data_IF_226249494859
#
_entry.id   IF_226249494859
#
_cell.length_a   1.000
_cell.length_b   1.000
_cell.length_c   1.000
_cell.angle_alpha   90.00
_cell.angle_beta   90.00
_cell.angle_gamma   90.00
#
_symmetry.space_group_name_H-M   'P 1'
#
loop_
_entity.id
_entity.type
_entity.pdbx_description
1 polymer ?
#
# COMPACT_ATOMS: atom_id res chain seq x y z
N UNK A 1 79.85 1.69 14.68
CA UNK A 1 80.13 1.64 13.36
C UNK A 1 78.87 0.18 13.32
N UNK A 2 77.85 0.88 12.09
CA UNK A 2 76.82 -0.27 11.72
C UNK A 2 76.08 -0.75 12.23
N UNK A 3 74.66 -0.47 12.24
CA UNK A 3 73.76 -1.20 12.00
C UNK A 3 72.87 -1.98 13.14
N UNK A 4 71.87 -1.76 14.14
CA UNK A 4 70.55 -2.16 13.75
C UNK A 4 69.08 -1.69 13.79
N UNK A 5 68.12 -1.96 13.51
CA UNK A 5 66.83 -2.75 13.41
C UNK A 5 65.62 -1.60 13.54
N UNK A 6 65.34 -1.04 12.05
CA UNK A 6 64.48 -1.01 11.95
C UNK A 6 62.78 -1.57 12.41
N UNK A 7 61.74 -0.73 13.20
CA UNK A 7 60.74 -0.90 13.07
C UNK A 7 59.98 -0.55 13.18
N UNK A 8 59.25 -0.32 11.83
CA UNK A 8 58.17 -0.21 10.70
C UNK A 8 56.59 -0.23 12.03
N UNK A 9 56.27 0.49 12.48
CA UNK A 9 55.19 0.02 12.61
C UNK A 9 53.83 0.52 11.82
N UNK A 10 53.79 -0.64 11.42
CA UNK A 10 52.68 -0.61 10.05
C UNK A 10 51.41 -0.46 10.44
N UNK A 11 50.84 0.69 10.67
CA UNK A 11 49.33 0.72 10.27
C UNK A 11 49.02 0.33 9.30
N UNK A 12 49.11 -0.76 8.38
CA UNK A 12 48.00 -1.12 7.65
C UNK A 12 46.74 -0.97 8.42
N UNK A 13 45.68 0.24 8.24
CA UNK A 13 44.53 -0.14 8.35
C UNK A 13 44.13 -0.54 7.15
N UNK A 14 43.90 -1.69 7.19
CA UNK A 14 43.13 -2.38 6.27
C UNK A 14 41.60 -1.68 6.43
N UNK A 15 41.91 -0.99 5.33
CA UNK A 15 39.80 -0.71 5.39
C UNK A 15 39.71 -1.70 4.22
N UNK A 16 38.90 -2.49 5.07
CA UNK A 16 37.83 -3.64 4.81
C UNK A 16 36.76 -2.34 4.07
N UNK A 17 36.91 -2.25 2.78
CA UNK A 17 35.71 -1.36 2.25
C UNK A 17 34.49 -3.10 2.40
N UNK A 18 33.93 -3.11 3.01
CA UNK A 18 32.66 -3.86 3.49
C UNK A 18 31.70 -2.92 1.98
N UNK A 19 32.30 -3.64 0.88
CA UNK A 19 31.15 -3.22 0.27
C UNK A 19 29.73 -3.93 0.38
N UNK A 20 29.21 -3.50 1.36
CA UNK A 20 27.72 -3.86 2.22
C UNK A 20 26.99 -3.87 0.48
N UNK A 21 26.86 -5.44 -0.31
CA UNK A 21 25.72 -5.86 -0.83
C UNK A 21 24.70 -5.23 -0.28
N UNK A 22 24.07 -4.51 -1.04
CA UNK A 22 22.61 -3.91 -0.49
C UNK A 22 21.89 -4.85 -0.44
N UNK A 23 21.49 -5.11 1.12
CA UNK A 23 20.52 -6.23 1.00
C UNK A 23 19.44 -5.98 0.23
N UNK A 24 19.21 -6.80 -0.50
CA UNK A 24 17.88 -6.85 -2.06
C UNK A 24 16.87 -6.80 -1.04
N UNK A 25 16.32 -4.78 -1.31
CA UNK A 25 14.92 -4.90 -0.24
C UNK A 25 14.13 -5.96 -0.96
N UNK A 26 13.14 -6.26 -0.09
CA UNK A 26 12.05 -7.40 -0.69
C UNK A 26 10.72 -5.64 -0.56
N UNK A 27 10.79 -5.23 -1.74
CA UNK A 27 9.50 -4.22 -2.08
C UNK A 27 8.45 -4.81 -2.37
N UNK A 28 7.49 -4.79 -2.01
CA UNK A 28 6.04 -4.89 -2.43
C UNK A 28 5.29 -3.32 -3.03
N UNK A 29 5.36 -4.25 -4.19
CA UNK A 29 3.74 -3.01 -4.79
C UNK A 29 2.32 -3.22 -4.98
N UNK A 30 1.49 -3.34 -4.20
CA UNK A 30 -0.02 -3.18 -4.24
C UNK A 30 -1.04 -2.34 -4.87
N UNK A 31 -0.83 -2.75 -6.38
CA UNK A 31 -1.58 -1.95 -7.23
C UNK A 31 -3.93 -2.63 -7.61
N UNK A 32 -4.57 -1.73 -7.00
CA UNK A 32 -5.83 -1.83 -6.55
C UNK A 32 -6.61 -1.23 -7.86
N UNK A 33 -6.99 -2.10 -9.08
CA UNK A 33 -7.94 -1.29 -10.33
C UNK A 33 -9.50 -1.48 -9.62
N UNK A 34 -10.00 -0.74 -9.16
CA UNK A 34 -11.71 -0.85 -9.58
C UNK A 34 -12.47 -1.41 -10.38
N UNK A 35 -13.97 -1.86 -10.21
CA UNK A 35 -14.25 -2.68 -11.34
C UNK A 35 -13.58 -3.43 -12.68
N UNK A 36 -12.28 -4.06 -12.33
CA UNK A 36 -10.99 -4.80 -13.17
C UNK A 36 -11.90 -5.76 -13.38
N UNK A 37 -12.69 -6.60 -13.99
CA UNK A 37 -13.17 -7.78 -13.75
C UNK A 37 -11.57 -8.73 -14.92
N UNK A 38 -11.89 -9.93 -14.03
CA UNK A 38 -10.78 -10.91 -14.50
C UNK A 38 -10.89 -11.22 -16.16
N UNK A 39 -11.73 -10.70 -16.91
CA UNK A 39 -11.49 -10.91 -18.48
C UNK A 39 -11.54 -9.83 -19.41
N UNK A 40 -11.08 -8.67 -18.30
CA UNK A 40 -10.83 -7.38 -19.07
C UNK A 40 -9.34 -7.66 -19.87
N UNK A 41 -8.69 -8.23 -19.35
CA UNK A 41 -6.97 -8.45 -20.06
C UNK A 41 -7.10 -9.14 -21.51
N UNK A 42 -7.88 -9.89 -21.40
CA UNK A 42 -8.42 -10.90 -22.68
C UNK A 42 -8.89 -10.29 -23.86
N UNK A 43 -10.00 -9.41 -23.23
CA UNK A 43 -10.55 -8.33 -24.27
C UNK A 43 -10.13 -6.86 -24.89
N UNK A 44 -9.08 -7.07 -24.26
CA UNK A 44 -8.85 -5.59 -24.87
C UNK A 44 -7.23 -5.82 -24.96
N UNK A 45 -6.62 -4.80 -25.86
CA UNK A 45 -5.29 -4.37 -25.93
C UNK A 45 -4.56 -3.69 -24.97
N UNK A 46 -3.91 -4.77 -23.71
CA UNK A 46 -3.26 -3.95 -22.72
C UNK A 46 -1.89 -4.39 -22.84
N UNK A 47 -1.21 -3.92 -23.95
CA UNK A 47 0.46 -4.43 -23.44
C UNK A 47 1.19 -4.72 -22.11
N UNK A 48 0.91 -4.02 -21.08
CA UNK A 48 1.79 -3.75 -20.04
C UNK A 48 1.17 -4.81 -19.36
N UNK A 49 -0.30 -5.33 -19.50
CA UNK A 49 -0.76 -5.99 -18.34
C UNK A 49 -0.13 -7.87 -19.44
N UNK A 50 -0.12 -7.83 -20.75
CA UNK A 50 0.53 -8.95 -20.79
C UNK A 50 1.93 -9.26 -20.91
N UNK A 51 2.40 -8.53 -20.39
CA UNK A 51 3.78 -8.19 -20.05
C UNK A 51 3.84 -9.02 -18.72
N UNK A 52 3.05 -8.58 -18.00
CA UNK A 52 2.46 -8.91 -16.71
C UNK A 52 2.34 -10.47 -16.44
N UNK A 53 1.10 -10.65 -17.37
CA UNK A 53 1.01 -12.31 -17.68
C UNK A 53 2.08 -13.41 -17.93
N UNK A 54 2.65 -12.47 -19.14
CA UNK A 54 3.84 -13.49 -19.59
C UNK A 54 5.34 -13.42 -18.35
N UNK A 55 5.11 -12.56 -17.87
CA UNK A 55 6.54 -12.76 -17.09
C UNK A 55 5.88 -13.17 -15.49
N UNK A 56 4.79 -13.23 -14.91
CA UNK A 56 4.12 -12.99 -13.91
C UNK A 56 3.60 -14.58 -13.62
N UNK A 57 2.82 -14.33 -13.08
CA UNK A 57 1.19 -15.48 -12.02
C UNK A 57 0.29 -14.81 -11.99
N UNK A 58 -0.69 -15.74 -12.74
CA UNK A 58 -2.03 -14.98 -12.86
C UNK A 58 -2.99 -16.25 -12.47
N UNK A 59 -4.23 -15.93 -11.51
CA UNK A 59 -5.41 -16.39 -10.82
C UNK A 59 -6.65 -16.50 -12.35
N UNK A 60 -7.22 -17.69 -12.65
CA UNK A 60 -7.86 -17.32 -13.41
C UNK A 60 -8.90 -16.27 -13.65
N UNK A 61 -9.46 -16.15 -12.10
CA UNK A 61 -10.63 -15.06 -11.41
C UNK A 61 -10.31 -15.27 -10.05
N UNK A 62 -10.91 -14.69 -9.47
CA UNK A 62 -10.71 -13.87 -7.76
C UNK A 62 -12.49 -14.10 -7.19
N UNK A 63 -12.77 -14.92 -6.60
CA UNK A 63 -14.43 -14.83 -6.08
C UNK A 63 -14.37 -13.79 -5.87
N UNK A 64 -15.40 -12.42 -5.61
CA UNK A 64 -15.78 -11.28 -5.41
C UNK A 64 -16.40 -12.25 -3.67
N UNK A 65 -16.17 -11.38 -2.58
CA UNK A 65 -17.06 -11.17 -1.40
C UNK A 65 -18.64 -10.82 -1.84
N UNK A 66 -19.21 -10.91 -0.59
CA UNK A 66 -20.70 -10.50 -0.92
C UNK A 66 -20.79 -9.64 0.26
N UNK A 67 -21.38 -8.26 0.01
CA UNK A 67 -21.35 -7.88 -1.19
C UNK A 67 -20.23 -7.30 -2.19
N UNK A 68 -20.60 -7.62 -3.45
CA UNK A 68 -19.32 -7.19 -4.15
C UNK A 68 -18.98 -5.78 -4.73
N UNK A 69 -18.78 -5.01 -3.71
CA UNK A 69 -18.43 -3.57 -3.35
C UNK A 69 -17.05 -3.14 -3.31
N UNK A 70 -17.00 -1.74 -3.69
CA UNK A 70 -15.22 -1.88 -3.87
C UNK A 70 -15.06 -1.58 -1.85
N UNK A 71 -15.86 -0.97 -0.94
CA UNK A 71 -15.30 -0.69 0.04
C UNK A 71 -15.16 -2.02 1.26
N UNK A 72 -16.25 -2.82 1.08
CA UNK A 72 -16.28 -4.21 1.73
C UNK A 72 -15.01 -5.20 1.11
N UNK A 73 -15.10 -5.22 -0.04
CA UNK A 73 -13.95 -5.95 -1.07
C UNK A 73 -12.89 -5.63 -0.42
N UNK A 74 -12.33 -4.03 -0.72
CA UNK A 74 -10.90 -3.58 -0.15
C UNK A 74 -10.53 -4.11 1.08
N UNK A 75 -11.53 -3.65 1.98
CA UNK A 75 -11.29 -4.25 3.20
C UNK A 75 -10.81 -5.42 3.39
N UNK A 76 -11.55 -6.32 2.94
CA UNK A 76 -11.29 -7.66 3.51
C UNK A 76 -10.20 -7.43 2.44
N UNK A 77 -9.50 -7.28 1.29
CA UNK A 77 -8.03 -7.73 0.55
C UNK A 77 -6.94 -6.95 1.94
N UNK A 78 -7.49 -5.96 2.29
CA UNK A 78 -6.10 -5.16 3.38
C UNK A 78 -6.12 -5.92 4.84
N UNK A 79 -7.16 -6.57 5.38
CA UNK A 79 -7.86 -7.36 6.27
C UNK A 79 -7.33 -8.67 6.91
N UNK A 80 -7.49 -9.40 5.35
CA UNK A 80 -7.85 -11.19 5.62
C UNK A 80 -9.22 -11.60 6.14
N UNK A 81 -10.20 -10.43 6.82
CA UNK A 81 -11.42 -10.92 7.00
C UNK A 81 -12.67 -10.79 6.25
N UNK A 82 -13.82 -11.67 6.31
CA UNK A 82 -15.16 -10.97 6.03
C UNK A 82 -15.84 -9.92 6.34
N UNK A 83 -16.71 -9.17 5.79
CA UNK A 83 -17.31 -8.19 5.81
C UNK A 83 -18.07 -8.04 7.00
N UNK A 84 -18.63 -9.26 7.56
CA UNK A 84 -19.25 -9.42 8.78
C UNK A 84 -18.34 -9.18 10.31
N UNK A 85 -17.04 -9.49 9.71
CA UNK A 85 -15.59 -9.76 10.77
C UNK A 85 -15.45 -8.29 11.01
N UNK A 86 -15.22 -7.54 9.84
CA UNK A 86 -14.15 -6.49 9.85
C UNK A 86 -15.38 -4.83 9.80
N UNK A 87 -16.65 -5.25 9.88
CA UNK A 87 -17.82 -4.28 10.03
C UNK A 87 -17.78 -3.40 9.02
N UNK A 88 -17.24 -3.37 7.92
CA UNK A 88 -17.62 -2.61 6.58
C UNK A 88 -18.27 -3.60 5.38
N UNK A 89 -19.71 -3.56 5.73
CA UNK A 89 -20.62 -4.09 5.45
C UNK A 89 -21.00 -4.14 3.67
N UNK A 90 -21.16 -2.19 3.66
CA UNK A 90 -21.08 -1.95 2.36
C UNK A 90 -20.36 -0.72 1.99
N UNK A 91 -20.85 -0.01 1.15
CA UNK A 91 -19.93 1.74 0.56
C UNK A 91 -21.16 2.60 1.93
N UNK A 92 -22.50 2.38 2.33
CA UNK A 92 -23.06 3.30 2.92
C UNK A 92 -23.81 2.24 3.46
N UNK A 93 -23.55 2.68 4.48
CA UNK A 93 -24.32 2.09 6.16
C UNK A 93 -24.81 2.97 6.97
N UNK A 94 -25.75 1.83 7.93
CA UNK A 94 -26.68 2.78 8.84
C UNK A 94 -26.19 1.28 9.80
N UNK A 95 -25.82 2.26 11.06
CA UNK A 95 -25.15 1.39 12.70
C UNK A 95 -26.46 1.82 13.37
N UNK A 96 -27.16 1.14 13.83
CA UNK A 96 -29.32 1.09 14.45
C UNK A 96 -28.88 1.26 15.85
N UNK A 97 -27.33 0.62 16.82
CA UNK A 97 -27.10 1.00 17.69
C UNK A 97 -26.22 2.42 18.30
N UNK A 98 -25.56 2.99 16.94
CA UNK A 98 -24.70 3.87 17.26
C UNK A 98 -26.01 5.05 16.94
N UNK A 99 -27.14 4.95 16.13
CA UNK A 99 -27.59 5.62 15.44
C UNK A 99 -26.87 6.82 14.86
N UNK A 100 -26.12 6.59 13.40
CA UNK A 100 -25.34 6.98 12.81
C UNK A 100 -25.16 6.37 11.65
N UNK A 101 -24.50 7.16 10.43
CA UNK A 101 -24.19 6.73 9.13
C UNK A 101 -22.91 6.99 8.13
N UNK A 102 -22.44 5.79 7.98
CA UNK A 102 -21.14 5.25 7.40
C UNK A 102 -21.47 5.93 5.52
N UNK A 103 -20.97 6.71 5.21
CA UNK A 103 -20.88 7.04 3.61
C UNK A 103 -19.77 7.07 3.01
N UNK A 104 -19.07 6.91 1.63
CA UNK A 104 -17.79 6.70 1.10
C UNK A 104 -17.70 7.93 0.52
N UNK A 105 -19.32 8.70 0.29
CA UNK A 105 -19.05 10.12 -0.07
C UNK A 105 -18.53 11.14 0.86
N UNK A 106 -18.75 10.84 2.12
CA UNK A 106 -18.31 11.67 3.12
C UNK A 106 -16.92 11.42 4.01
N UNK A 107 -16.12 12.25 3.80
CA UNK A 107 -14.64 12.17 4.66
C UNK A 107 -14.43 12.33 5.82
N UNK A 108 -15.93 12.78 6.62
CA UNK A 108 -16.07 13.07 7.49
C UNK A 108 -16.35 11.66 8.50
N UNK A 109 -17.48 10.37 7.76
CA UNK A 109 -17.77 9.80 8.00
C UNK A 109 -16.35 8.24 8.21
N UNK A 110 -15.82 8.97 6.82
CA UNK A 110 -14.77 7.86 6.09
C UNK A 110 -13.47 7.94 7.55
N UNK A 111 -13.45 9.06 8.06
CA UNK A 111 -12.19 9.44 9.04
C UNK A 111 -12.34 8.80 10.43
N UNK A 112 -13.51 8.61 10.75
CA UNK A 112 -13.79 7.95 12.23
C UNK A 112 -13.56 6.82 12.41
N UNK A 113 -12.29 6.62 13.34
CA UNK A 113 -11.88 5.34 13.70
C UNK A 113 -12.85 4.17 14.04
N UNK A 114 -14.55 4.31 14.25
CA UNK A 114 -15.43 3.57 14.93
C UNK A 114 -15.67 2.48 13.87
N UNK A 115 -15.43 2.44 12.71
CA UNK A 115 -16.21 2.16 11.41
C UNK A 115 -14.43 0.98 11.43
N UNK A 116 -13.55 1.41 11.94
CA UNK A 116 -12.12 0.61 11.08
C UNK A 116 -11.40 -0.02 12.30
N UNK A 117 -12.24 -1.49 12.65
CA UNK A 117 -11.89 -1.79 14.05
C UNK A 117 -10.75 -3.44 14.05
N UNK A 118 -10.83 -3.63 12.68
CA UNK A 118 -9.87 -4.38 12.10
C UNK A 118 -8.28 -4.18 11.50
N UNK A 119 -7.13 -4.69 11.97
CA UNK A 119 -6.30 -4.20 11.75
C UNK A 119 -5.76 -4.67 10.07
N UNK A 120 -5.44 -3.76 9.23
CA UNK A 120 -4.97 -3.82 7.65
C UNK A 120 -3.13 -4.10 7.68
N UNK A 121 -2.91 -4.59 6.50
CA UNK A 121 -2.00 -5.50 6.19
C UNK A 121 -0.55 -4.05 6.20
N UNK A 122 -1.08 -3.18 5.93
CA UNK A 122 0.31 -1.73 6.33
C UNK A 122 0.52 -1.41 6.98
N UNK A 123 -0.37 -1.60 8.41
CA UNK A 123 -0.20 -1.72 9.91
C UNK A 123 0.51 -2.79 10.91
N UNK A 124 0.39 -4.00 10.24
CA UNK A 124 0.80 -5.02 10.43
C UNK A 124 2.18 -4.91 9.95
N UNK A 125 2.35 -4.58 8.96
CA UNK A 125 3.47 -4.00 8.33
C UNK A 125 4.66 -2.88 8.78
N UNK A 126 3.95 -1.83 9.43
CA UNK A 126 4.88 -0.96 9.67
C UNK A 126 4.75 -1.18 11.29
N UNK A 127 4.46 -2.33 12.32
CA UNK A 127 4.53 -2.57 13.44
C UNK A 127 5.59 -3.62 13.41
N UNK A 128 6.55 -4.43 12.44
CA UNK A 128 7.55 -5.30 12.27
C UNK A 128 8.24 -4.48 11.74
N UNK A 129 8.71 -2.97 11.62
CA UNK A 129 9.10 -2.33 10.96
C UNK A 129 9.50 -2.02 9.50
N UNK A 130 8.69 -2.28 8.80
CA UNK A 130 8.71 -2.12 7.54
C UNK A 130 7.81 -0.71 7.06
N UNK A 131 8.71 0.15 5.82
CA UNK A 131 8.13 1.42 5.81
C UNK A 131 6.94 1.34 4.52
N UNK A 132 5.72 1.64 5.09
CA UNK A 132 4.51 1.54 4.47
C UNK A 132 4.44 2.57 3.35
N UNK A 133 3.91 2.82 2.44
CA UNK A 133 2.99 3.85 1.78
C UNK A 133 1.60 3.82 1.31
N UNK A 134 0.90 4.84 1.62
CA UNK A 134 -0.43 4.49 0.94
C UNK A 134 -1.12 5.69 -0.09
N UNK A 135 -1.54 5.63 -1.26
CA UNK A 135 -1.91 6.76 -2.03
C UNK A 135 -3.14 6.18 -2.25
N UNK A 136 -4.14 7.06 -2.61
CA UNK A 136 -5.37 6.91 -3.05
C UNK A 136 -5.90 6.28 -2.34
N UNK A 137 -6.02 6.04 -0.53
CA UNK A 137 -6.36 4.96 -0.09
C UNK A 137 -7.26 6.03 1.43
N UNK A 138 -8.88 6.24 1.10
CA UNK A 138 -9.24 7.23 2.03
C UNK A 138 -8.64 6.98 3.47
N UNK A 139 -8.37 6.02 3.73
CA UNK A 139 -8.34 5.42 5.58
C UNK A 139 -6.48 5.47 5.71
N UNK A 140 -5.98 5.72 5.06
CA UNK A 140 -4.52 5.73 5.68
C UNK A 140 -3.75 6.82 6.25
N UNK A 141 -4.94 7.68 7.33
CA UNK A 141 -5.17 8.74 8.08
C UNK A 141 -5.52 8.36 9.43
N UNK A 142 -6.13 6.83 9.17
CA UNK A 142 -7.03 6.65 10.45
C UNK A 142 -5.94 5.77 11.27
N UNK A 143 -5.94 5.70 12.42
CA UNK A 143 -4.96 5.21 13.02
C UNK A 143 -5.56 4.20 13.96
N UNK A 144 -4.36 2.65 13.77
CA UNK A 144 -5.22 1.74 14.23
C UNK A 144 -4.13 1.68 15.72
N UNK A 145 -4.55 1.84 15.96
CA UNK A 145 -3.82 1.63 17.63
C UNK A 145 -2.52 2.26 17.83
N UNK A 146 -3.13 3.76 17.72
CA UNK A 146 -1.95 5.33 17.70
C UNK A 146 -0.77 4.69 16.31
N UNK A 147 -0.76 3.84 15.42
CA UNK A 147 -0.06 3.07 14.49
C UNK A 147 -0.75 4.10 13.18
N UNK A 148 0.03 4.54 12.12
CA UNK A 148 -0.03 5.29 10.81
C UNK A 148 0.62 4.72 9.88
N UNK A 149 0.57 4.58 9.01
CA UNK A 149 1.95 4.27 7.44
C UNK A 149 2.57 5.48 7.92
N UNK A 150 4.35 4.89 7.35
CA UNK A 150 4.74 6.04 7.09
C UNK A 150 4.35 7.46 6.19
N UNK A 151 4.19 6.87 5.07
CA UNK A 151 3.51 7.71 3.87
C UNK A 151 2.08 7.76 3.57
N UNK A 152 1.30 8.84 3.90
CA UNK A 152 -0.22 8.35 3.32
C UNK A 152 -0.75 9.54 2.93
N UNK A 153 -1.02 9.60 1.61
CA UNK A 153 -2.05 10.26 0.53
C UNK A 153 -3.23 10.31 0.78
N UNK A 154 -4.28 10.47 1.34
CA UNK A 154 -5.63 10.12 0.95
C UNK A 154 -6.44 10.24 -0.28
N UNK A 155 -6.93 10.04 -0.23
CA UNK A 155 -7.95 10.07 -1.29
C UNK A 155 -8.97 10.83 -1.36
N UNK A 156 -8.59 11.70 -2.62
CA UNK A 156 -9.84 13.37 -1.99
C UNK A 156 -11.21 13.52 -3.83
N UNK A 157 -12.69 13.11 -2.54
CA UNK A 157 -13.69 13.07 -4.01
C UNK A 157 -13.41 14.68 -4.36
N UNK A 158 -13.94 14.51 -5.82
CA UNK A 158 -13.95 15.89 -6.52
C UNK A 158 -15.36 16.48 -6.01
N UNK A 159 -14.87 17.09 -5.54
CA UNK A 159 -16.08 18.39 -5.28
C UNK A 159 -16.79 19.49 -6.59
N UNK A 160 -17.98 19.89 -6.39
CA UNK A 160 -18.20 21.08 -7.20
C UNK A 160 -17.17 22.33 -7.20
N UNK A 161 -16.59 22.49 -5.87
CA UNK A 161 -15.67 23.84 -5.87
C UNK A 161 -14.81 23.42 -5.40
N UNK A 162 -14.35 21.81 -5.65
CA UNK A 162 -12.83 21.66 -6.15
C UNK A 162 -12.46 20.06 -7.11
N UNK A 163 -13.16 20.66 -8.62
CA UNK A 163 -13.28 19.47 -9.47
C UNK A 163 -11.31 19.17 -9.57
N UNK A 164 -10.99 17.96 -8.54
CA UNK A 164 -9.92 17.54 -8.94
C UNK A 164 -9.52 17.19 -10.13
N UNK A 165 -8.54 17.79 -10.73
CA UNK A 165 -7.94 16.86 -12.39
C UNK A 165 -7.71 15.34 -11.94
N UNK A 166 -8.50 14.37 -12.21
CA UNK A 166 -8.29 13.26 -12.42
C UNK A 166 -6.79 12.67 -12.51
N UNK A 167 -6.15 12.27 -11.61
CA UNK A 167 -4.70 11.45 -11.74
C UNK A 167 -4.91 10.60 -12.71
N UNK A 168 -4.17 10.67 -13.94
CA UNK A 168 -3.78 9.67 -14.67
C UNK A 168 -3.65 8.04 -13.51
N UNK A 169 -3.86 6.94 -13.89
CA UNK A 169 -3.07 5.62 -13.79
C UNK A 169 -1.55 5.34 -13.69
N UNK A 170 -1.17 6.34 -14.95
CA UNK A 170 0.05 6.42 -15.01
C UNK A 170 1.10 6.92 -14.33
N UNK A 171 0.07 8.47 -13.65
CA UNK A 171 0.90 9.38 -12.47
C UNK A 171 0.73 8.53 -11.13
N UNK A 172 -0.45 7.84 -11.06
CA UNK A 172 -0.72 7.08 -9.50
C UNK A 172 0.68 6.13 -9.30
N UNK A 173 0.84 5.21 -10.52
CA UNK A 173 1.85 4.27 -10.22
C UNK A 173 2.97 4.83 -10.66
N UNK A 174 3.32 5.99 -11.27
CA UNK A 174 4.51 6.57 -11.36
C UNK A 174 4.99 7.18 -10.17
N UNK A 175 4.19 7.51 -9.14
CA UNK A 175 4.45 7.79 -7.66
C UNK A 175 4.44 7.04 -7.00
N UNK A 176 3.74 5.86 -6.76
CA UNK A 176 3.72 4.72 -6.44
C UNK A 176 5.41 4.19 -6.24
N UNK A 177 5.67 3.68 -7.73
CA UNK A 177 7.28 3.77 -8.04
C UNK A 177 8.14 4.37 -7.43
N UNK A 178 8.18 6.26 -7.25
CA UNK A 178 9.03 6.71 -6.73
C UNK A 178 9.05 6.50 -5.52
N UNK A 179 8.22 6.54 -4.53
CA UNK A 179 7.95 5.95 -3.16
C UNK A 179 8.61 4.94 -2.81
N UNK A 180 8.43 3.71 -3.45
CA UNK A 180 9.69 2.55 -3.65
C UNK A 180 11.12 2.80 -3.92
N UNK A 181 11.27 3.65 -4.90
CA UNK A 181 12.79 4.10 -4.75
C UNK A 181 13.33 4.99 -3.71
N UNK A 182 12.09 5.94 -3.01
CA UNK A 182 12.71 6.70 -1.74
C UNK A 182 12.84 5.96 -0.64
N UNK A 183 12.66 4.71 -0.54
CA UNK A 183 12.79 3.61 0.50
C UNK A 183 11.37 2.87 1.76
N UNK A 184 10.45 3.34 0.48
CA UNK A 184 9.46 2.78 0.93
C UNK A 184 9.43 1.29 0.54
N UNK A 185 9.17 -0.05 1.05
CA UNK A 185 9.00 -1.10 0.99
C UNK A 185 7.61 -1.76 0.73
N UNK A 186 6.75 -1.39 1.60
CA UNK A 186 5.19 -1.88 1.09
C UNK A 186 4.30 -0.13 0.68
N UNK A 187 4.39 -0.47 -0.76
CA UNK A 187 3.64 0.81 -1.47
C UNK A 187 2.44 0.51 -1.91
N UNK A 188 1.30 1.01 -1.44
CA UNK A 188 -0.21 0.85 -2.13
C UNK A 188 -1.01 1.76 -2.85
N UNK A 189 -1.51 1.65 -3.99
CA UNK A 189 -1.92 2.54 -5.05
C UNK A 189 -3.84 2.26 -5.47
#
# INVERSE_FOLDING_TARGET
MIMKVVKYFGIVCLAILATSAEARRNQLLLIMLDGFRWDYVDMQDLPGFQKFLNEGVRAKWINPLFPSLSLPTWTSFSTGLYPENHGIVGNYIYDPVAKDFFSLDDSDSMGQQKWWEAEPIWITATNQGVKTALTLWSQCHVSYGGVLPAHCKPYVYPTLDNPVKFQTLNEDITKAIENLEEGYDLVQV
#
